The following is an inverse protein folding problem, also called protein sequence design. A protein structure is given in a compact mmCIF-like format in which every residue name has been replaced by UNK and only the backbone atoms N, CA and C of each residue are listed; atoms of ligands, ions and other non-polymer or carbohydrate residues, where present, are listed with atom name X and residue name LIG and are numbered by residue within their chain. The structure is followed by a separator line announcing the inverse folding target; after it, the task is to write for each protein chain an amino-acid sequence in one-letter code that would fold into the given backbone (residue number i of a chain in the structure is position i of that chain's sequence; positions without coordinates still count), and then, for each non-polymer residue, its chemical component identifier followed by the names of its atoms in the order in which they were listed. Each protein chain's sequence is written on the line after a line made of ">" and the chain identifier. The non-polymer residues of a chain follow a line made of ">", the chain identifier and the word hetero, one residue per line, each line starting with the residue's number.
data_IF_412747406028
#
_entry.id   IF_412747406028
#
_cell.length_a   1.000
_cell.length_b   1.000
_cell.length_c   1.000
_cell.angle_alpha   90.00
_cell.angle_beta   90.00
_cell.angle_gamma   90.00
#
_symmetry.space_group_name_H-M   'P 1'
#
loop_
_entity.id
_entity.type
_entity.pdbx_description
1 polymer ?
#
# COMPACT_ATOMS: atom_id res chain seq x y z
N UNK A 1 33.33 25.73 -8.34
CA UNK A 1 32.44 24.41 -7.45
C UNK A 1 33.32 23.71 -6.37
N UNK A 2 32.95 23.64 -5.49
CA UNK A 2 33.05 22.82 -4.40
C UNK A 2 33.15 21.44 -4.42
N UNK A 3 33.93 20.44 -5.02
CA UNK A 3 33.45 18.89 -5.49
C UNK A 3 33.35 17.98 -4.36
N UNK A 4 33.61 18.20 -3.29
CA UNK A 4 33.09 17.22 -2.17
C UNK A 4 31.53 17.38 -1.61
N UNK A 5 31.59 19.20 -1.82
CA UNK A 5 29.70 19.25 -1.61
C UNK A 5 28.80 18.60 -2.53
N UNK A 6 29.55 18.34 -4.13
CA UNK A 6 28.41 17.96 -4.94
C UNK A 6 28.89 16.77 -4.89
N UNK A 7 29.92 15.99 -4.65
CA UNK A 7 29.67 14.20 -4.33
C UNK A 7 28.93 13.95 -3.31
N UNK A 8 28.77 14.69 -2.42
CA UNK A 8 27.27 14.60 -1.35
C UNK A 8 26.26 14.49 -1.47
N UNK A 9 25.56 15.06 -2.53
CA UNK A 9 24.64 16.03 -3.12
C UNK A 9 24.28 14.55 -4.35
N UNK A 10 25.15 14.08 -4.95
CA UNK A 10 25.09 12.92 -5.77
C UNK A 10 24.87 11.69 -4.91
N UNK A 11 25.64 11.25 -3.89
CA UNK A 11 25.27 10.36 -3.02
C UNK A 11 23.61 10.37 -2.22
N UNK A 12 23.21 11.54 -1.61
CA UNK A 12 22.25 11.59 -1.27
C UNK A 12 21.12 11.47 -2.84
N UNK A 13 21.21 12.06 -3.87
CA UNK A 13 20.21 11.79 -4.81
C UNK A 13 20.16 10.27 -5.18
N UNK A 14 21.30 9.07 -5.11
CA UNK A 14 21.57 8.01 -5.72
C UNK A 14 21.09 6.92 -4.59
N UNK A 15 21.10 7.45 -2.79
CA UNK A 15 20.38 6.80 -1.84
C UNK A 15 18.80 6.63 -2.04
N UNK A 16 18.22 8.09 -2.33
CA UNK A 16 17.36 8.28 -2.38
C UNK A 16 16.47 7.24 -3.40
N UNK A 17 17.16 7.66 -4.51
CA UNK A 17 16.69 6.67 -5.79
C UNK A 17 17.20 4.87 -5.20
N UNK A 18 17.68 4.42 -4.75
CA UNK A 18 17.57 3.18 -4.13
C UNK A 18 16.28 2.65 -3.70
N UNK A 19 16.45 3.76 -2.13
CA UNK A 19 15.36 4.03 -1.53
C UNK A 19 13.27 3.60 -2.55
N UNK A 20 13.65 4.80 -3.33
CA UNK A 20 12.62 4.77 -3.61
C UNK A 20 12.21 3.94 -5.26
N UNK A 21 13.03 3.21 -5.60
CA UNK A 21 12.90 2.08 -5.98
C UNK A 21 12.48 0.56 -5.43
N UNK A 22 12.96 0.66 -3.98
CA UNK A 22 12.58 -0.12 -3.15
C UNK A 22 11.40 -0.18 -2.81
N UNK A 23 10.51 1.24 -2.06
CA UNK A 23 9.33 1.57 -2.01
C UNK A 23 8.16 1.42 -3.39
N UNK A 24 8.80 2.19 -4.53
CA UNK A 24 8.04 2.17 -5.33
C UNK A 24 7.80 0.80 -6.00
N UNK A 25 9.30 0.26 -6.44
CA UNK A 25 8.78 -0.58 -7.42
C UNK A 25 8.61 -1.94 -6.89
N UNK A 26 8.48 -2.26 -5.93
CA UNK A 26 8.23 -3.32 -4.94
C UNK A 26 7.18 -3.38 -4.82
N UNK A 27 6.43 -2.22 -4.65
CA UNK A 27 5.13 -2.25 -4.12
C UNK A 27 3.72 -3.02 -5.02
N UNK A 28 4.04 -2.88 -6.06
CA UNK A 28 3.25 -4.07 -6.69
C UNK A 28 3.26 -5.43 -6.53
N UNK A 29 4.19 -5.65 -6.54
CA UNK A 29 5.37 -7.09 -6.31
C UNK A 29 4.49 -7.99 -4.61
N UNK A 30 4.28 -6.73 -3.79
CA UNK A 30 4.04 -7.20 -2.17
C UNK A 30 2.38 -7.10 -2.83
N UNK A 31 1.74 -6.19 -3.43
CA UNK A 31 0.50 -5.81 -3.29
C UNK A 31 -0.50 -7.20 -4.35
N UNK A 32 0.42 -8.11 -5.38
CA UNK A 32 -0.05 -8.63 -6.47
C UNK A 32 0.33 -10.37 -6.15
N UNK A 33 1.82 -10.10 -5.49
CA UNK A 33 2.18 -11.61 -5.83
C UNK A 33 2.20 -12.01 -4.43
N UNK A 34 2.57 -11.55 -3.44
CA UNK A 34 3.19 -12.00 -1.89
C UNK A 34 1.54 -12.17 -1.12
N UNK A 35 0.53 -10.99 -1.37
CA UNK A 35 -0.55 -11.20 -0.77
C UNK A 35 -1.63 -12.18 -0.92
N UNK A 36 -2.29 -12.66 -0.25
CA UNK A 36 -2.94 -13.77 -0.62
C UNK A 36 -4.40 -13.15 -0.74
N UNK A 37 -4.78 -13.70 -1.94
CA UNK A 37 -6.36 -13.09 -2.50
C UNK A 37 -7.29 -13.06 -1.45
N UNK A 38 -7.80 -13.42 -0.56
CA UNK A 38 -8.77 -13.47 0.49
C UNK A 38 -8.32 -11.94 1.34
N UNK A 39 -6.95 -12.09 1.58
CA UNK A 39 -6.50 -10.78 2.13
C UNK A 39 -6.48 -9.30 1.58
N UNK A 40 -6.45 -9.81 0.10
CA UNK A 40 -6.48 -8.61 -1.29
C UNK A 40 -8.16 -8.05 -0.88
N UNK A 41 -9.17 -8.75 -1.02
CA UNK A 41 -10.40 -8.75 -0.92
C UNK A 41 -10.89 -8.53 0.34
N UNK A 42 -10.72 -8.82 1.53
CA UNK A 42 -11.44 -8.30 2.84
C UNK A 42 -10.84 -7.43 2.96
N UNK A 43 -10.01 -6.19 2.80
CA UNK A 43 -9.22 -5.35 3.26
C UNK A 43 -10.02 -4.04 3.10
N UNK A 44 -11.01 -4.25 1.89
CA UNK A 44 -12.12 -3.17 1.94
C UNK A 44 -13.53 -3.15 2.37
N UNK A 45 -13.70 -4.57 3.28
CA UNK A 45 -14.68 -4.68 3.42
C UNK A 45 -15.46 -3.99 4.91
N UNK A 46 -16.33 -3.30 4.67
CA UNK A 46 -17.07 -2.02 6.21
C UNK A 46 -18.34 -2.45 6.12
N UNK A 47 -18.62 -2.16 7.51
CA UNK A 47 -20.17 -2.16 8.45
C UNK A 47 -19.78 -3.47 9.36
N UNK A 48 -21.21 -3.26 9.89
CA UNK A 48 -21.97 -4.02 11.26
C UNK A 48 -22.08 -5.57 10.70
N UNK A 49 -22.35 -5.69 9.50
CA UNK A 49 -23.09 -7.32 9.14
C UNK A 49 -21.99 -8.30 9.27
N UNK A 50 -22.32 -9.27 9.68
CA UNK A 50 -21.49 -10.55 10.15
C UNK A 50 -21.14 -11.37 8.66
N UNK A 51 -20.11 -11.49 8.80
CA UNK A 51 -18.59 -12.35 7.69
C UNK A 51 -18.17 -13.29 8.23
N UNK A 52 -17.72 -14.68 7.32
CA UNK A 52 -16.95 -15.49 7.73
C UNK A 52 -15.91 -15.07 7.65
N UNK A 53 -14.74 -16.02 7.33
CA UNK A 53 -13.25 -15.68 7.46
C UNK A 53 -13.16 -15.18 6.00
N UNK A 54 -13.09 -16.37 5.42
CA UNK A 54 -12.86 -15.48 3.56
C UNK A 54 -13.95 -14.45 3.32
N UNK A 55 -14.60 -13.83 4.43
CA UNK A 55 -15.27 -12.36 4.28
C UNK A 55 -16.93 -12.54 3.60
N UNK A 56 -17.09 -14.31 3.07
CA UNK A 56 -18.49 -14.03 2.21
C UNK A 56 -19.47 -13.08 3.75
N UNK A 57 -20.48 -13.06 3.28
CA UNK A 57 -21.32 -12.69 4.28
C UNK A 57 -22.46 -13.28 4.44
N UNK A 58 -22.71 -13.36 5.82
CA UNK A 58 -23.73 -14.49 6.54
C UNK A 58 -24.92 -14.21 5.78
N UNK A 59 -25.71 -15.52 5.56
CA UNK A 59 -26.77 -15.65 4.52
C UNK A 59 -26.62 -15.66 2.92
N UNK A 60 -25.62 -15.24 2.45
CA UNK A 60 -25.42 -15.56 1.34
C UNK A 60 -24.32 -16.43 0.70
N UNK A 61 -23.82 -17.64 1.96
CA UNK A 61 -23.04 -18.63 1.70
C UNK A 61 -24.45 -20.01 0.73
N UNK A 62 -23.41 -20.22 -0.54
CA UNK A 62 -24.07 -21.53 -0.86
C UNK A 62 -24.39 -23.21 -0.81
N UNK A 63 -23.45 -23.24 0.74
CA UNK A 63 -23.82 -24.57 1.28
C UNK A 63 -23.92 -24.45 2.94
N UNK A 64 -24.44 -25.00 3.62
CA UNK A 64 -24.78 -24.88 5.03
C UNK A 64 -23.42 -24.53 5.75
N UNK A 65 -22.94 -23.70 6.54
CA UNK A 65 -21.98 -23.05 7.02
C UNK A 65 -22.27 -22.75 8.64
N UNK A 66 -23.17 -23.71 8.92
CA UNK A 66 -23.46 -23.42 10.68
C UNK A 66 -22.08 -23.76 11.59
N UNK A 67 -22.32 -22.89 12.57
CA UNK A 67 -21.47 -23.26 13.43
C UNK A 67 -19.61 -22.66 13.26
N UNK A 68 -19.42 -22.44 12.32
CA UNK A 68 -18.43 -21.50 12.04
C UNK A 68 -18.19 -20.01 12.42
N UNK A 69 -16.98 -19.79 12.87
CA UNK A 69 -17.47 -18.47 13.56
C UNK A 69 -17.23 -17.34 12.21
N UNK A 70 -17.94 -16.36 12.97
CA UNK A 70 -18.33 -15.14 12.35
C UNK A 70 -17.40 -14.03 12.86
N UNK A 71 -17.49 -12.56 12.76
CA UNK A 71 -16.92 -11.31 12.40
C UNK A 71 -17.73 -10.25 12.16
N UNK A 72 -17.74 -9.31 12.83
CA UNK A 72 -18.24 -7.76 11.46
C UNK A 72 -16.95 -7.69 10.23
N UNK A 73 -17.36 -6.80 8.85
CA UNK A 73 -16.83 -6.88 8.58
C UNK A 73 -15.82 -5.93 8.43
N UNK A 74 -16.00 -4.69 8.86
CA UNK A 74 -14.64 -3.81 9.72
C UNK A 74 -13.97 -4.43 10.32
N UNK A 75 -14.43 -5.56 11.46
CA UNK A 75 -13.59 -6.51 12.11
C UNK A 75 -12.54 -7.22 11.28
N UNK A 76 -12.92 -7.83 10.36
CA UNK A 76 -12.29 -8.92 9.62
C UNK A 76 -11.51 -8.11 8.44
N UNK A 77 -12.04 -6.69 8.19
CA UNK A 77 -11.16 -6.04 7.21
C UNK A 77 -10.12 -5.41 8.44
N UNK A 78 -10.36 -4.71 8.88
CA UNK A 78 -8.98 -4.49 9.97
C UNK A 78 -7.83 -5.97 9.69
N UNK A 79 -8.50 -6.84 9.94
CA UNK A 79 -7.50 -7.60 10.40
C UNK A 79 -6.81 -8.18 8.71
N UNK A 80 -7.28 -8.11 7.75
CA UNK A 80 -7.08 -7.94 6.35
C UNK A 80 -5.84 -7.19 6.03
N UNK A 81 -6.08 -5.45 6.69
CA UNK A 81 -4.71 -4.56 6.09
C UNK A 81 -3.98 -4.68 7.11
N UNK A 82 -4.00 -5.32 8.34
CA UNK A 82 -3.79 -5.76 9.36
C UNK A 82 -1.84 -6.70 8.96
N UNK A 83 -2.58 -7.78 8.14
CA UNK A 83 -1.35 -8.56 7.88
C UNK A 83 -0.85 -8.67 6.52
N UNK A 84 -1.60 -7.57 5.72
CA UNK A 84 -1.37 -6.88 4.45
C UNK A 84 0.12 -6.04 4.70
N UNK A 85 -0.60 -4.99 5.39
CA UNK A 85 0.83 -4.37 5.80
C UNK A 85 1.61 -4.70 6.68
N UNK A 86 1.76 -5.66 7.34
CA UNK A 86 2.95 -6.61 8.09
C UNK A 86 3.90 -7.30 7.10
N UNK A 87 2.78 -7.60 6.04
CA UNK A 87 3.88 -8.76 5.05
C UNK A 87 4.35 -7.38 4.14
N UNK A 88 3.45 -6.52 3.44
CA UNK A 88 4.42 -5.45 2.88
C UNK A 88 5.59 -4.59 3.46
N UNK A 89 5.79 -4.57 4.45
CA UNK A 89 6.15 -3.77 5.90
C UNK A 89 7.68 -4.44 5.54
N UNK A 90 7.74 -6.03 5.64
CA UNK A 90 8.28 -7.01 6.01
C UNK A 90 9.28 -7.28 4.75
N UNK A 91 8.71 -7.26 3.80
CA UNK A 91 9.38 -7.61 2.53
C UNK A 91 10.18 -6.10 2.04
N UNK A 92 9.20 -5.05 1.53
CA UNK A 92 9.66 -3.81 1.39
C UNK A 92 11.25 -3.72 1.92
N UNK A 93 11.03 -3.68 3.21
CA UNK A 93 12.52 -2.97 4.89
C UNK A 93 13.45 -3.90 4.03
N UNK A 94 13.02 -5.44 3.83
CA UNK A 94 13.92 -5.78 3.70
C UNK A 94 14.93 -5.96 2.56
N UNK A 95 13.87 -5.40 1.03
CA UNK A 95 14.48 -5.03 -0.10
C UNK A 95 14.82 -3.68 -0.15
N UNK A 96 14.48 -3.13 0.37
CA UNK A 96 15.49 -1.52 0.82
C UNK A 96 16.72 -1.59 1.63
N UNK A 97 16.80 -2.53 2.68
CA UNK A 97 17.93 -3.03 2.85
C UNK A 97 18.70 -3.68 2.29
N UNK A 98 18.45 -4.47 1.04
CA UNK A 98 19.26 -5.69 0.51
C UNK A 98 19.80 -4.75 -0.51
N UNK A 99 18.80 -3.54 -1.17
CA UNK A 99 19.56 -2.83 -1.79
C UNK A 99 20.31 -1.47 -1.64
N UNK A 100 20.50 -0.84 -0.27
CA UNK A 100 21.42 0.11 0.07
C UNK A 100 22.87 -1.22 0.32
N UNK A 101 22.19 -1.57 0.97
CA UNK A 101 24.06 -2.71 0.93
C UNK A 101 24.45 -2.79 -0.15
N UNK A 102 23.96 -3.48 -1.08
CA UNK A 102 24.37 -3.89 -2.65
C UNK A 102 25.12 -2.92 -3.15
N UNK A 103 24.44 -1.17 -3.04
CA UNK A 103 25.02 -0.48 -3.60
C UNK A 103 25.86 0.52 -2.31
N UNK A 104 26.64 -0.26 -1.53
CA UNK A 104 27.30 0.01 -0.41
C UNK A 104 27.23 1.20 0.77
N UNK A 105 25.50 1.70 0.62
CA UNK A 105 24.91 2.38 1.82
C UNK A 105 24.41 1.57 2.81
N UNK A 106 24.84 2.32 4.17
CA UNK A 106 24.63 1.76 5.36
C UNK A 106 23.67 2.51 6.09
N UNK A 107 22.51 2.76 5.80
CA UNK A 107 21.25 3.43 6.66
C UNK A 107 21.03 2.69 7.62
N UNK A 108 20.79 3.61 8.71
CA UNK A 108 20.69 3.84 9.92
C UNK A 108 19.26 2.90 10.31
N UNK A 109 19.69 2.50 11.40
CA UNK A 109 18.19 1.41 11.66
C UNK A 109 17.11 2.26 11.44
N UNK A 110 17.45 3.17 12.71
CA UNK A 110 15.51 4.32 12.99
C UNK A 110 15.82 5.23 11.93
N UNK A 111 16.50 5.10 10.70
CA UNK A 111 16.03 5.89 9.66
C UNK A 111 15.33 5.13 8.42
N UNK A 112 15.74 4.16 8.27
CA UNK A 112 14.52 2.64 7.63
C UNK A 112 13.43 2.30 8.56
N UNK A 113 13.58 2.47 9.67
CA UNK A 113 12.14 2.16 10.56
C UNK A 113 11.16 3.64 10.12
N UNK A 114 11.67 4.57 10.03
CA UNK A 114 10.75 5.97 10.40
C UNK A 114 10.07 6.08 8.51
N UNK A 115 10.95 5.70 7.76
CA UNK A 115 10.47 5.84 6.73
C UNK A 115 9.15 3.99 6.71
N UNK A 116 10.00 3.16 6.72
CA UNK A 116 8.65 1.94 7.14
C UNK A 116 7.43 2.21 7.78
N UNK A 117 7.28 2.87 8.95
CA UNK A 117 6.12 3.54 10.06
C UNK A 117 5.79 4.49 8.93
N UNK A 118 6.14 5.73 8.31
CA UNK A 118 5.27 6.38 7.40
C UNK A 118 4.50 5.46 6.42
N UNK A 119 5.40 4.76 5.70
CA UNK A 119 4.55 4.25 4.02
C UNK A 119 3.71 2.80 4.98
N UNK A 120 4.07 2.47 6.03
CA UNK A 120 2.99 1.33 6.75
C UNK A 120 1.46 1.97 7.43
N UNK A 121 1.75 2.96 7.80
CA UNK A 121 0.34 3.46 8.16
C UNK A 121 -0.02 4.09 7.51
N UNK A 122 0.27 5.25 6.66
CA UNK A 122 -0.45 5.17 5.13
C UNK A 122 -1.04 4.87 4.78
N UNK A 123 0.11 3.56 4.24
CA UNK A 123 -1.54 2.49 3.52
C UNK A 123 -1.89 1.69 3.87
N UNK A 124 -2.01 1.36 5.25
CA UNK A 124 -2.86 0.96 6.04
C UNK A 124 -4.33 1.80 6.10
N UNK A 125 -4.18 3.12 5.91
CA UNK A 125 -5.17 4.15 5.91
C UNK A 125 -5.68 4.02 4.49
N UNK A 126 -5.22 4.38 3.84
CA UNK A 126 -5.06 3.77 2.18
C UNK A 126 -6.30 3.42 2.08
N UNK A 127 -5.40 1.84 2.04
CA UNK A 127 -6.20 0.45 1.90
C UNK A 127 -7.62 0.82 2.24
N UNK A 128 -8.18 1.26 3.54
CA UNK A 128 -9.37 0.69 4.15
C UNK A 128 -10.27 1.20 2.70
N UNK A 129 -9.77 2.60 2.54
CA UNK A 129 -10.89 3.34 1.15
C UNK A 129 -11.21 4.45 1.44
N UNK A 130 -12.09 4.97 3.27
CA UNK A 130 -12.21 6.31 3.47
C UNK A 130 -11.53 7.15 3.11
N UNK A 131 -10.32 7.00 3.29
CA UNK A 131 -9.29 7.93 3.25
C UNK A 131 -8.96 8.52 1.77
N UNK A 132 -8.81 7.29 0.50
CA UNK A 132 -8.80 7.85 -0.69
C UNK A 132 -10.14 8.71 -1.04
N UNK A 133 -11.18 8.13 -0.55
CA UNK A 133 -12.50 8.68 -1.32
C UNK A 133 -12.59 10.05 -0.72
N UNK A 134 -12.62 10.14 0.55
CA UNK A 134 -12.31 11.42 0.85
C UNK A 134 -11.42 12.48 0.40
N UNK A 135 -10.07 11.87 -0.17
CA UNK A 135 -8.94 13.06 -0.76
C UNK A 135 -9.59 12.92 -2.34
N UNK A 136 -10.49 12.22 -2.71
CA UNK A 136 -10.92 12.81 -3.63
C UNK A 136 -12.11 13.61 -4.46
N UNK A 137 -12.88 13.41 -2.65
CA UNK A 137 -13.85 14.63 -2.74
C UNK A 137 -13.29 15.54 -2.25
N UNK A 138 -11.95 15.76 -1.80
CA UNK A 138 -11.18 17.12 -1.49
C UNK A 138 -10.61 17.77 -3.10
N UNK A 139 -10.21 16.90 -3.85
CA UNK A 139 -9.53 17.09 -5.09
C UNK A 139 -10.63 16.97 -6.58
N UNK A 140 -11.71 17.20 -5.89
CA UNK A 140 -12.72 16.97 -7.28
C UNK A 140 -12.70 15.48 -8.24
N UNK A 141 -12.28 14.37 -7.65
CA UNK A 141 -11.61 13.69 -8.64
C UNK A 141 -13.48 12.27 -8.48
N UNK A 142 -14.02 12.87 -7.50
CA UNK A 142 -15.16 11.89 -7.47
C UNK A 142 -15.80 11.61 -8.46
N UNK A 143 -16.20 12.17 -9.25
CA UNK A 143 -16.39 12.10 -10.80
C UNK A 143 -15.73 11.33 -12.06
N UNK A 144 -14.28 11.26 -11.38
CA UNK A 144 -13.52 10.60 -12.14
C UNK A 144 -13.75 8.94 -11.65
N UNK A 145 -13.67 8.83 -10.54
CA UNK A 145 -14.06 7.41 -10.24
C UNK A 145 -15.68 6.81 -10.67
N UNK A 146 -16.53 7.72 -10.38
CA UNK A 146 -17.86 7.73 -10.39
C UNK A 146 -18.10 6.88 -11.94
N UNK A 147 -17.20 7.68 -12.82
CA UNK A 147 -17.43 7.69 -14.68
C UNK A 147 -16.29 6.90 -15.16
N UNK A 148 -15.36 6.38 -14.98
CA UNK A 148 -13.68 5.37 -15.43
C UNK A 148 -14.55 3.93 -14.32
N UNK A 149 -15.31 3.50 -14.71
CA UNK A 149 -15.93 2.13 -13.89
C UNK A 149 -14.91 0.91 -14.80
N UNK A 150 -15.08 -0.44 -14.19
CA UNK A 150 -14.76 -1.15 -15.38
C UNK A 150 -15.91 -2.26 -15.56
N UNK A 151 -16.26 -2.64 -16.72
CA UNK A 151 -17.32 -4.05 -16.97
C UNK A 151 -16.42 -5.40 -16.59
N UNK A 152 -17.31 -6.15 -15.77
CA UNK A 152 -16.88 -7.70 -15.35
C UNK A 152 -18.15 -8.84 -15.67
N UNK A 153 -17.69 -9.63 -16.21
CA UNK A 153 -18.35 -10.64 -16.33
C UNK A 153 -18.66 -11.64 -14.82
N UNK A 154 -19.37 -12.18 -14.61
CA UNK A 154 -19.62 -13.07 -13.78
C UNK A 154 -19.22 -14.85 -14.17
N UNK A 155 -19.62 -15.29 -13.44
CA UNK A 155 -19.54 -17.02 -13.79
C UNK A 155 -20.26 -17.63 -14.75
N UNK A 156 -22.00 -16.76 -14.67
CA UNK A 156 -22.58 -17.56 -15.76
C UNK A 156 -22.52 -16.11 -16.84
N UNK A 157 -21.38 -15.19 -17.30
CA UNK A 157 -21.44 -14.66 -18.19
C UNK A 157 -21.95 -13.43 -18.18
N UNK A 158 -22.88 -12.80 -17.35
CA UNK A 158 -23.82 -11.77 -16.56
C UNK A 158 -22.93 -10.62 -16.81
N UNK A 159 -22.86 -9.08 -17.77
CA UNK A 159 -22.04 -8.31 -17.23
C UNK A 159 -22.74 -7.12 -16.49
N UNK A 160 -21.99 -6.77 -15.18
CA UNK A 160 -21.38 -5.94 -14.32
C UNK A 160 -21.10 -4.59 -14.25
N UNK A 161 -21.01 -3.73 -13.73
CA UNK A 161 -19.88 -2.39 -13.75
C UNK A 161 -19.57 -2.56 -12.22
N UNK A 162 -18.07 -2.38 -11.96
CA UNK A 162 -17.57 -2.49 -10.77
C UNK A 162 -16.40 -1.33 -10.55
N UNK A 163 -16.80 -0.53 -9.71
CA UNK A 163 -16.21 0.32 -9.38
C UNK A 163 -14.86 0.60 -9.20
N UNK A 164 -14.77 -0.57 -7.82
CA UNK A 164 -12.90 -0.72 -7.25
C UNK A 164 -12.64 -1.86 -8.09
N UNK A 165 -11.22 -2.02 -8.28
CA UNK A 165 -10.39 -3.18 -8.93
C UNK A 165 -9.57 -3.02 -10.17
N UNK A 166 -8.96 -3.65 -10.56
CA UNK A 166 -8.10 -3.17 -12.06
C UNK A 166 -8.64 -2.53 -13.04
N UNK A 167 -7.74 -1.54 -13.34
CA UNK A 167 -8.97 -0.62 -13.82
C UNK A 167 -9.95 -0.16 -14.48
N UNK A 168 -10.21 0.12 -13.08
CA UNK A 168 -10.81 1.57 -12.58
C UNK A 168 -10.22 2.82 -12.47
N UNK A 169 -10.75 3.83 -12.00
CA UNK A 169 -10.32 4.95 -11.91
C UNK A 169 -10.31 5.60 -10.02
N UNK A 170 -10.96 4.45 -9.53
CA UNK A 170 -10.44 4.43 -8.16
C UNK A 170 -9.13 3.34 -7.91
N UNK A 171 -8.53 2.26 -8.80
CA UNK A 171 -7.33 1.57 -8.86
C UNK A 171 -6.25 2.21 -8.80
N UNK A 172 -6.28 3.31 -10.03
CA UNK A 172 -5.54 4.48 -10.85
C UNK A 172 -5.23 5.15 -9.66
N UNK A 173 -6.19 5.65 -8.52
CA UNK A 173 -5.71 6.84 -7.32
C UNK A 173 -5.21 6.28 -6.85
N UNK A 174 -6.10 4.70 -6.31
CA UNK A 174 -5.61 4.00 -5.05
C UNK A 174 -3.44 3.78 -5.28
N UNK A 175 -3.40 3.24 -6.77
CA UNK A 175 -2.10 3.27 -6.78
C UNK A 175 -0.97 4.30 -7.28
N UNK A 176 -1.84 5.29 -7.25
CA UNK A 176 -0.79 6.68 -7.95
C UNK A 176 -0.79 7.15 -6.24
N UNK A 177 -1.77 7.15 -5.12
CA UNK A 177 -1.42 7.58 -3.89
C UNK A 177 -0.20 6.73 -3.18
N UNK A 178 -0.62 5.68 -3.22
CA UNK A 178 0.31 4.87 -2.87
C UNK A 178 2.30 4.93 -3.23
N UNK A 179 2.05 4.92 -4.59
CA UNK A 179 3.55 5.68 -5.08
C UNK A 179 4.08 6.75 -4.14
N UNK A 180 3.08 8.06 -4.20
CA UNK A 180 3.49 9.19 -3.28
C UNK A 180 3.85 9.17 -2.10
N UNK A 181 3.28 7.74 -1.65
CA UNK A 181 3.72 7.52 0.04
C UNK A 181 5.01 7.02 -0.49
N UNK A 182 5.37 6.27 -1.43
CA UNK A 182 6.62 5.51 -1.56
C UNK A 182 7.48 6.92 -1.37
N UNK A 183 7.44 7.74 -2.38
CA UNK A 183 8.52 9.37 -2.46
C UNK A 183 8.98 10.04 -0.90
N UNK A 184 7.85 10.13 -0.20
CA UNK A 184 7.66 10.64 0.89
C UNK A 184 8.62 9.67 1.96
N UNK A 185 8.02 8.20 1.72
CA UNK A 185 8.87 7.22 2.80
C UNK A 185 10.67 7.43 2.38
N UNK A 186 10.89 7.50 0.94
CA UNK A 186 12.54 7.32 0.63
C UNK A 186 13.23 8.95 0.94
N UNK A 187 12.34 10.04 0.88
CA UNK A 187 12.83 10.93 1.36
C UNK A 187 13.26 11.23 2.52
N UNK A 188 11.91 10.70 3.51
CA UNK A 188 12.40 10.82 5.00
C UNK A 188 13.27 9.84 5.16
N UNK A 189 13.28 8.92 4.67
CA UNK A 189 14.60 7.84 5.46
C UNK A 189 16.24 8.28 4.45
N UNK A 190 16.54 8.89 3.50
CA UNK A 190 17.71 9.77 2.99
C UNK A 190 17.74 10.99 3.70
N UNK A 191 16.62 11.46 3.90
CA UNK A 191 17.03 12.72 5.29
C UNK A 191 17.94 12.41 6.10
N UNK A 192 17.63 11.52 6.70
CA UNK A 192 17.28 11.23 8.25
C UNK A 192 19.04 10.45 8.15
N UNK A 193 18.96 9.61 7.23
CA UNK A 193 20.18 9.04 6.82
C UNK A 193 21.68 9.96 6.70
N UNK A 194 21.30 10.81 6.29
CA UNK A 194 22.62 12.11 5.62
C UNK A 194 22.21 13.33 6.15
N UNK A 195 21.06 13.42 7.38
CA UNK A 195 21.57 15.11 7.81
C UNK A 195 22.70 15.14 8.99
N UNK A 196 23.55 14.34 9.57
CA UNK A 196 24.28 14.46 10.68
C UNK A 196 25.38 14.26 9.57
N UNK A 197 25.45 13.94 8.64
CA UNK A 197 27.01 14.61 7.35
C UNK A 197 27.21 15.70 6.97
N UNK A 198 25.91 16.47 7.37
CA UNK A 198 25.78 17.83 6.67
C UNK A 198 26.14 18.86 7.68
N UNK A 199 25.78 18.87 9.02
CA UNK A 199 25.94 19.68 10.02
C UNK A 199 27.69 19.43 10.31
N UNK A 200 28.47 19.04 9.88
CA UNK A 200 30.01 19.20 9.77
C UNK A 200 30.77 20.16 9.12
#
# INVERSE_FOLDING_TARGET
>A
MNRAADADRVERLALFGALLSAFGEIHPACDQWAQDSTTAWCKRLSGKHLVYRDGVRVGDESDDRGGEPTMTADARARRAVAVHVATYTAIQSGAALALTRAFGYRVPASALLAGAAINAVTHAAIDRGPLLLWLADRTRLRGYIEHCQAVRLDADGEAHAEVNGPGTAWFELDAALHRAVGVTAAAVTTWLATRRTYRR
#
